data_IF_597018455341
#
_entry.id   IF_597018455341
#
_cell.length_a   1.000
_cell.length_b   1.000
_cell.length_c   1.000
_cell.angle_alpha   90.00
_cell.angle_beta   90.00
_cell.angle_gamma   90.00
#
_symmetry.space_group_name_H-M   'P 1'
#
loop_
_entity.id
_entity.type
_entity.pdbx_description
1 polymer ?
#
# COMPACT_ATOMS: atom_id res chain seq x y z
N UNK A 1 51.46 -52.02 -27.11
CA UNK A 1 50.98 -50.78 -25.95
C UNK A 1 50.70 -49.49 -26.26
N UNK A 2 49.61 -49.45 -25.99
CA UNK A 2 49.15 -47.89 -26.23
C UNK A 2 48.36 -47.43 -24.95
N UNK A 3 49.17 -46.48 -24.36
CA UNK A 3 48.98 -46.01 -23.17
C UNK A 3 47.17 -44.80 -23.45
N UNK A 4 45.96 -45.28 -22.73
CA UNK A 4 45.70 -43.73 -23.35
C UNK A 4 45.21 -42.83 -22.10
N UNK A 5 45.92 -41.61 -22.22
CA UNK A 5 45.96 -40.57 -21.42
C UNK A 5 44.18 -40.25 -20.91
N UNK A 6 43.57 -40.44 -20.15
CA UNK A 6 42.27 -39.76 -19.51
C UNK A 6 42.62 -38.33 -18.82
N UNK A 7 41.54 -37.65 -20.01
CA UNK A 7 41.79 -36.00 -18.99
C UNK A 7 40.57 -35.81 -18.28
N UNK A 8 40.52 -35.63 -17.17
CA UNK A 8 40.18 -35.35 -15.77
C UNK A 8 38.65 -34.00 -16.35
N UNK A 9 38.03 -34.33 -16.97
CA UNK A 9 36.32 -33.08 -16.96
C UNK A 9 36.69 -32.66 -15.57
N UNK A 10 37.04 -31.45 -15.27
CA UNK A 10 36.59 -30.44 -14.23
C UNK A 10 35.23 -30.02 -14.43
N UNK A 11 34.36 -30.26 -13.25
CA UNK A 11 33.40 -30.18 -13.03
C UNK A 11 33.06 -28.33 -12.71
N UNK A 12 32.30 -27.75 -13.68
CA UNK A 12 32.22 -26.16 -13.45
C UNK A 12 31.05 -26.20 -12.31
N UNK A 13 30.97 -25.48 -11.14
CA UNK A 13 30.18 -25.78 -10.19
C UNK A 13 28.96 -24.84 -10.86
N UNK A 14 27.12 -25.20 -10.49
CA UNK A 14 26.56 -24.67 -11.38
C UNK A 14 26.03 -22.92 -10.88
N UNK A 15 25.87 -22.48 -11.83
CA UNK A 15 25.74 -20.90 -11.53
C UNK A 15 24.71 -20.65 -10.90
N UNK A 16 24.66 -19.46 -9.32
CA UNK A 16 23.87 -19.19 -8.66
C UNK A 16 23.24 -18.41 -9.25
N UNK A 17 22.13 -19.08 -9.71
CA UNK A 17 20.72 -18.54 -9.61
C UNK A 17 20.52 -17.40 -9.39
N UNK A 18 20.77 -15.97 -9.92
CA UNK A 18 19.99 -14.86 -9.45
C UNK A 18 18.96 -14.97 -8.76
N UNK A 19 18.62 -14.59 -7.74
CA UNK A 19 17.48 -14.20 -6.58
C UNK A 19 16.62 -13.19 -7.22
N UNK A 20 15.50 -13.96 -8.26
CA UNK A 20 14.71 -13.23 -9.04
C UNK A 20 14.28 -12.37 -7.87
N UNK A 21 14.04 -10.59 -8.42
CA UNK A 21 13.57 -9.95 -7.32
C UNK A 21 12.08 -10.26 -7.60
N UNK A 22 11.48 -10.37 -6.87
CA UNK A 22 9.51 -10.65 -6.31
C UNK A 22 9.09 -9.18 -7.31
N UNK A 23 8.17 -9.67 -8.31
CA UNK A 23 7.86 -8.31 -8.98
C UNK A 23 7.04 -7.66 -7.94
N UNK A 24 6.97 -6.53 -7.64
CA UNK A 24 6.65 -5.32 -7.13
C UNK A 24 4.88 -5.36 -6.95
N UNK A 25 4.06 -5.64 -6.16
CA UNK A 25 2.42 -5.45 -6.54
C UNK A 25 1.76 -4.25 -6.58
N UNK A 26 1.39 -3.82 -6.81
CA UNK A 26 1.04 -2.01 -7.21
C UNK A 26 -0.68 -2.57 -8.53
N UNK A 27 -1.81 -1.96 -7.85
CA UNK A 27 -2.95 -2.49 -8.41
C UNK A 27 -3.08 -1.01 -9.28
N UNK A 28 -2.49 0.32 -8.52
CA UNK A 28 -3.10 1.64 -9.02
C UNK A 28 -2.61 3.04 -7.51
N UNK A 29 -2.17 4.07 -8.55
CA UNK A 29 -1.57 5.05 -7.35
C UNK A 29 -2.91 5.58 -6.49
N UNK A 30 -2.32 5.71 -5.07
CA UNK A 30 -2.97 5.78 -4.17
C UNK A 30 -2.12 7.42 -3.77
N UNK A 31 -3.24 8.64 -3.28
CA UNK A 31 -2.73 9.54 -2.88
C UNK A 31 -2.02 9.41 -1.28
N UNK A 32 -1.02 9.90 -1.34
CA UNK A 32 -0.03 9.55 -0.27
C UNK A 32 0.24 8.59 0.10
N UNK A 33 0.37 7.40 -1.20
CA UNK A 33 0.38 5.56 -1.40
C UNK A 33 1.98 5.60 -0.66
N UNK A 34 1.96 4.25 -0.38
CA UNK A 34 3.81 3.87 0.15
C UNK A 34 4.54 3.10 -0.70
N UNK A 35 3.80 2.84 -2.14
CA UNK A 35 4.70 1.97 -2.91
C UNK A 35 6.25 2.53 -3.14
N UNK A 36 6.42 3.73 -3.17
CA UNK A 36 7.35 4.60 -3.48
C UNK A 36 8.65 4.37 -2.89
N UNK A 37 7.97 4.03 -1.10
CA UNK A 37 8.81 4.44 -0.13
C UNK A 37 8.81 2.80 0.33
N UNK A 38 8.69 1.52 -0.46
CA UNK A 38 9.17 0.49 0.04
C UNK A 38 10.35 0.10 0.61
N UNK A 39 11.12 0.41 -0.16
CA UNK A 39 12.20 -0.11 0.22
C UNK A 39 12.83 0.52 1.39
N UNK A 40 12.42 1.52 1.59
CA UNK A 40 13.06 2.45 3.25
C UNK A 40 11.76 1.53 4.51
N UNK A 41 10.74 1.43 3.77
CA UNK A 41 9.62 0.82 5.18
C UNK A 41 10.18 -0.43 5.19
N UNK A 42 10.21 -1.04 4.45
CA UNK A 42 9.96 -2.42 4.31
C UNK A 42 10.83 -3.12 6.19
N UNK A 43 12.70 -2.78 5.53
CA UNK A 43 13.41 -2.53 6.74
C UNK A 43 13.10 -2.25 8.14
N UNK A 44 12.41 -1.53 8.84
CA UNK A 44 11.96 -0.93 9.71
C UNK A 44 10.36 -1.29 10.22
N UNK A 45 9.93 -2.56 9.46
CA UNK A 45 8.76 -3.72 9.76
C UNK A 45 8.95 -5.04 10.10
N UNK A 46 9.12 -4.85 11.34
CA UNK A 46 9.80 -6.28 11.73
C UNK A 46 8.90 -7.50 11.26
N UNK A 47 9.29 -8.78 11.50
CA UNK A 47 8.45 -10.25 11.64
C UNK A 47 7.65 -9.75 12.60
N UNK A 48 6.51 -10.56 12.65
CA UNK A 48 4.62 -10.34 13.29
C UNK A 48 4.08 -11.39 13.30
N UNK A 49 3.41 -11.84 14.30
CA UNK A 49 2.40 -12.80 14.24
C UNK A 49 1.16 -12.00 14.07
N UNK A 50 0.51 -11.21 14.13
CA UNK A 50 -0.28 -10.56 13.74
C UNK A 50 0.25 -8.86 12.49
N UNK A 51 -0.04 -9.19 11.63
CA UNK A 51 0.05 -7.49 10.86
C UNK A 51 -1.10 -6.61 10.53
N UNK A 52 -1.02 -5.42 11.12
CA UNK A 52 -2.35 -4.70 10.94
C UNK A 52 -2.14 -3.37 9.89
N UNK A 53 -2.77 -3.13 9.12
CA UNK A 53 -2.96 -1.69 8.33
C UNK A 53 -4.40 -1.50 8.76
N UNK A 54 -4.91 -0.31 9.86
CA UNK A 54 -5.94 0.23 9.88
C UNK A 54 -6.27 1.19 8.89
N UNK A 55 -5.20 1.79 8.39
CA UNK A 55 -5.16 2.95 6.79
C UNK A 55 -4.27 2.34 5.84
N UNK A 56 -5.28 1.24 5.44
CA UNK A 56 -4.51 1.16 3.83
C UNK A 56 -4.83 1.49 3.05
N UNK A 57 -5.47 1.85 2.69
CA UNK A 57 -5.31 2.53 1.25
C UNK A 57 -5.25 1.67 0.20
N UNK A 58 -4.45 1.62 -0.77
CA UNK A 58 -4.11 1.01 -1.62
C UNK A 58 -3.16 -0.50 -1.55
N UNK A 59 -3.31 -0.73 0.25
CA UNK A 59 -2.32 -1.94 0.72
C UNK A 59 -0.78 -2.07 0.31
N UNK A 60 0.15 -0.89 -0.53
CA UNK A 60 1.45 -1.20 -0.78
C UNK A 60 2.10 -1.72 -0.05
N UNK A 61 2.35 -1.61 1.20
CA UNK A 61 3.08 -2.53 1.96
C UNK A 61 2.30 -4.17 2.58
N UNK A 62 1.34 -3.91 2.91
CA UNK A 62 0.77 -5.45 2.92
C UNK A 62 0.44 -6.33 1.83
N UNK A 63 0.74 -5.98 0.32
CA UNK A 63 0.82 -6.62 -0.58
C UNK A 63 2.36 -6.89 -0.80
N UNK A 64 2.98 -6.03 -0.54
CA UNK A 64 4.50 -6.00 -0.41
C UNK A 64 5.81 -6.59 0.49
N UNK A 65 5.33 -6.69 1.94
CA UNK A 65 5.89 -7.41 2.81
C UNK A 65 5.54 -9.06 2.63
N UNK A 66 6.48 -9.99 3.29
CA UNK A 66 6.47 -10.94 3.54
C UNK A 66 5.62 -11.24 4.63
N UNK A 67 4.58 -11.95 4.52
CA UNK A 67 2.94 -12.84 5.48
C UNK A 67 3.45 -12.80 6.71
N UNK A 68 2.76 -12.01 7.44
CA UNK A 68 2.66 -12.78 9.16
C UNK A 68 1.41 -13.81 8.98
N UNK A 69 1.96 -14.84 9.99
CA UNK A 69 0.57 -15.76 10.45
C UNK A 69 -1.00 -15.16 10.74
N UNK A 70 -1.47 -14.32 10.80
CA UNK A 70 -2.07 -13.21 10.79
C UNK A 70 -1.84 -11.65 10.21
N UNK A 71 -3.02 -11.52 9.58
CA UNK A 71 -2.93 -10.40 8.56
C UNK A 71 -4.26 -9.80 8.71
N UNK A 72 -4.30 -8.65 8.88
CA UNK A 72 -5.66 -7.86 8.67
C UNK A 72 -5.34 -6.47 7.87
N UNK A 73 -5.90 -6.24 7.09
CA UNK A 73 -6.43 -5.09 6.28
C UNK A 73 -7.64 -4.08 6.85
N UNK A 74 -7.85 -2.68 6.99
CA UNK A 74 -8.56 -2.09 7.10
C UNK A 74 -8.50 -0.26 6.61
N UNK A 75 -9.50 -0.34 5.74
CA UNK A 75 -9.93 1.16 5.93
C UNK A 75 -11.37 1.97 6.00
N UNK A 76 -11.38 3.36 6.11
CA UNK A 76 -12.82 3.62 6.05
C UNK A 76 -13.59 3.78 5.11
N UNK A 77 -12.67 4.51 3.63
CA UNK A 77 -13.38 3.87 2.78
C UNK A 77 -13.54 2.51 2.28
N UNK A 78 -15.19 2.95 1.78
CA UNK A 78 -15.85 1.83 1.66
C UNK A 78 -15.84 1.31 0.08
N UNK A 79 -15.20 2.11 -0.84
CA UNK A 79 -15.12 1.93 -2.10
C UNK A 79 -14.03 1.35 -2.11
N UNK A 80 -12.38 1.59 -1.33
CA UNK A 80 -11.43 0.59 -1.75
C UNK A 80 -11.94 -0.72 -1.14
N UNK A 81 -12.35 -0.70 0.47
CA UNK A 81 -12.78 -1.89 0.92
C UNK A 81 -13.21 -2.91 0.01
N UNK A 82 -14.41 -2.25 -1.01
CA UNK A 82 -15.27 -3.21 -1.59
C UNK A 82 -14.48 -3.47 -2.63
N UNK A 83 -13.56 -2.75 -3.34
CA UNK A 83 -12.60 -3.32 -4.29
C UNK A 83 -12.11 -4.52 -4.03
N UNK A 84 -11.07 -4.58 -2.76
CA UNK A 84 -10.28 -5.88 -2.15
C UNK A 84 -10.96 -6.99 -1.90
N UNK A 85 -12.19 -6.61 -1.16
CA UNK A 85 -13.67 -7.62 -0.99
C UNK A 85 -13.41 -8.59 -2.35
N UNK A 86 -14.16 -7.59 -3.25
CA UNK A 86 -14.50 -8.38 -4.63
C UNK A 86 -13.36 -8.71 -5.07
N UNK A 87 -11.94 -8.24 -5.28
CA UNK A 87 -10.60 -8.86 -5.82
C UNK A 87 -10.84 -10.19 -5.71
N UNK A 88 -10.61 -10.62 -3.98
CA UNK A 88 -10.55 -11.63 -3.24
C UNK A 88 -11.59 -12.92 -4.08
N UNK A 89 -12.87 -12.18 -3.89
CA UNK A 89 -13.91 -13.60 -3.65
C UNK A 89 -14.30 -13.40 -5.11
N UNK A 90 -14.48 -12.48 -6.24
CA UNK A 90 -14.70 -12.50 -7.46
C UNK A 90 -13.75 -12.16 -8.39
N UNK A 91 -12.48 -12.30 -8.37
CA UNK A 91 -11.51 -12.37 -9.14
C UNK A 91 -11.39 -12.57 -10.33
N UNK A 92 -11.85 -13.68 -11.09
CA UNK A 92 -11.84 -13.61 -12.71
C UNK A 92 -13.05 -12.66 -12.94
N UNK A 93 -14.29 -12.74 -12.82
CA UNK A 93 -15.25 -11.76 -12.92
C UNK A 93 -14.64 -10.11 -12.82
N UNK A 94 -14.24 -9.54 -11.70
CA UNK A 94 -13.25 -8.67 -11.57
C UNK A 94 -12.24 -8.40 -12.84
N UNK A 95 -11.17 -9.39 -13.26
CA UNK A 95 -10.03 -9.29 -14.18
C UNK A 95 -11.08 -9.00 -15.64
N UNK A 96 -11.91 -10.27 -15.81
CA UNK A 96 -13.25 -9.92 -17.41
C UNK A 96 -13.12 -8.96 -17.38
N UNK A 97 -14.25 -7.95 -16.37
CA UNK A 97 -14.88 -7.13 -15.95
C UNK A 97 -13.99 -5.88 -16.69
N UNK A 98 -12.27 -5.76 -15.85
CA UNK A 98 -11.79 -4.71 -16.07
C UNK A 98 -10.95 -4.68 -17.40
N UNK A 99 -10.89 -6.08 -18.23
CA UNK A 99 -10.06 -6.03 -19.15
C UNK A 99 -10.85 -5.70 -20.26
N UNK A 100 -11.94 -5.74 -20.26
CA UNK A 100 -13.45 -5.82 -21.14
C UNK A 100 -13.39 -4.27 -21.27
N UNK A 101 -13.13 -3.24 -20.22
CA UNK A 101 -13.46 -1.85 -19.58
C UNK A 101 -12.68 -1.00 -21.18
N UNK A 102 -13.16 0.30 -21.55
CA UNK A 102 -12.57 0.85 -22.85
C UNK A 102 -11.65 1.98 -21.67
N UNK A 103 -10.68 2.38 -22.59
CA UNK A 103 -10.11 3.44 -21.71
C UNK A 103 -10.94 4.88 -22.56
N UNK A 104 -11.82 5.26 -21.94
CA UNK A 104 -12.76 6.25 -22.57
C UNK A 104 -12.65 7.18 -21.60
N UNK A 105 -13.44 8.80 -22.01
CA UNK A 105 -13.80 9.85 -21.09
C UNK A 105 -15.20 9.37 -21.03
N UNK A 106 -16.23 8.61 -21.77
CA UNK A 106 -17.62 8.24 -21.09
C UNK A 106 -17.41 6.92 -19.71
N UNK A 107 -16.88 6.35 -19.85
CA UNK A 107 -16.61 5.12 -19.20
C UNK A 107 -15.78 5.99 -17.71
N UNK A 108 -15.33 6.96 -17.36
CA UNK A 108 -15.09 7.46 -16.35
C UNK A 108 -15.49 8.56 -15.99
N UNK A 109 -16.04 9.39 -17.20
CA UNK A 109 -18.01 10.34 -16.29
C UNK A 109 -18.93 9.63 -15.95
N UNK A 110 -19.03 7.84 -16.03
CA UNK A 110 -19.79 6.84 -15.59
C UNK A 110 -19.05 6.12 -14.27
N UNK A 111 -17.95 6.35 -14.10
CA UNK A 111 -17.62 5.77 -13.16
C UNK A 111 -16.88 6.72 -12.11
N UNK A 112 -17.55 7.97 -12.04
CA UNK A 112 -17.25 9.34 -11.43
C UNK A 112 -19.03 9.66 -10.31
N UNK A 113 -19.84 8.75 -11.39
CA UNK A 113 -21.31 8.97 -10.57
C UNK A 113 -21.56 7.82 -9.67
N UNK A 114 -21.94 8.11 -8.68
CA UNK A 114 -21.59 7.57 -7.72
C UNK A 114 -23.49 6.82 -7.53
N UNK A 115 -23.43 5.63 -7.51
CA UNK A 115 -24.77 4.71 -7.92
C UNK A 115 -25.21 4.24 -6.54
N UNK A 116 -25.67 3.72 -5.82
CA UNK A 116 -25.80 2.89 -4.97
C UNK A 116 -26.33 1.83 -5.10
N UNK A 117 -27.47 1.53 -6.05
CA UNK A 117 -27.45 0.18 -6.54
C UNK A 117 -27.24 -0.45 -7.48
N UNK A 118 -25.96 -0.12 -7.70
CA UNK A 118 -25.15 -0.92 -8.64
C UNK A 118 -24.75 -2.19 -8.10
N UNK A 119 -24.34 -3.04 -8.30
CA UNK A 119 -23.66 -4.41 -7.74
C UNK A 119 -21.92 -4.08 -7.21
N UNK A 120 -21.47 -4.85 -6.30
CA UNK A 120 -20.00 -4.76 -5.91
C UNK A 120 -19.13 -5.19 -6.50
N UNK A 121 -19.58 -5.86 -7.74
CA UNK A 121 -18.32 -5.67 -8.96
C UNK A 121 -18.42 -4.98 -9.71
N UNK A 122 -19.33 -4.00 -9.85
CA UNK A 122 -19.26 -2.88 -10.95
C UNK A 122 -19.02 -1.99 -9.92
N UNK A 123 -19.23 -1.40 -8.63
CA UNK A 123 -18.70 -0.46 -7.96
C UNK A 123 -17.28 -0.97 -7.89
N UNK A 124 -16.73 -1.93 -8.05
CA UNK A 124 -15.32 -2.08 -7.74
C UNK A 124 -14.40 -1.90 -9.24
N UNK A 125 -15.07 -2.35 -10.42
CA UNK A 125 -14.29 -1.88 -11.51
C UNK A 125 -14.93 -0.31 -11.51
N UNK A 126 -16.00 0.52 -11.34
CA UNK A 126 -15.86 1.76 -11.45
C UNK A 126 -14.44 2.46 -10.54
N UNK A 127 -14.68 1.93 -9.65
CA UNK A 127 -13.29 2.68 -8.69
C UNK A 127 -12.08 2.56 -9.20
N UNK A 128 -11.71 0.70 -9.92
CA UNK A 128 -10.21 1.23 -10.53
C UNK A 128 -10.31 1.71 -12.00
N UNK A 129 -10.94 2.06 -12.91
CA UNK A 129 -11.90 3.38 -13.17
C UNK A 129 -11.63 4.49 -12.83
N UNK A 130 -12.06 5.05 -12.25
CA UNK A 130 -11.39 6.30 -11.38
C UNK A 130 -10.02 6.54 -10.82
N UNK A 131 -9.57 4.59 -10.39
CA UNK A 131 -7.83 5.46 -9.93
C UNK A 131 -7.17 5.00 -10.57
N UNK A 132 -7.46 4.78 -12.25
CA UNK A 132 -6.45 4.49 -12.73
C UNK A 132 -6.65 5.50 -14.35
N UNK A 133 -7.69 6.26 -14.60
CA UNK A 133 -8.09 6.75 -15.18
C UNK A 133 -7.78 8.74 -15.00
N UNK A 134 -7.83 8.85 -13.78
CA UNK A 134 -7.54 10.00 -13.21
C UNK A 134 -6.15 10.46 -13.25
N UNK A 135 -6.03 11.97 -13.37
CA UNK A 135 -4.97 12.11 -13.29
C UNK A 135 -4.06 12.59 -11.78
N UNK A 136 -3.16 12.21 -11.45
CA UNK A 136 -2.99 12.37 -10.16
C UNK A 136 -2.96 11.20 -9.66
N UNK A 137 -3.67 10.38 -9.84
CA UNK A 137 -4.34 9.65 -8.51
C UNK A 137 -4.97 9.80 -7.17
N UNK A 138 -5.77 10.63 -7.77
CA UNK A 138 -6.95 10.80 -6.91
C UNK A 138 -7.95 10.24 -6.86
N UNK A 139 -8.46 9.28 -7.01
CA UNK A 139 -9.23 8.18 -7.42
C UNK A 139 -10.95 8.93 -5.96
N UNK A 140 -10.93 9.42 -5.38
CA UNK A 140 -11.25 9.57 -4.08
C UNK A 140 -12.32 11.14 -4.51
N UNK A 141 -11.77 11.83 -5.62
CA UNK A 141 -11.96 13.21 -6.08
C UNK A 141 -12.02 12.97 -6.95
N UNK A 142 -11.98 12.25 -8.25
CA UNK A 142 -11.79 12.21 -9.69
C UNK A 142 -13.32 13.07 -10.04
N UNK A 143 -13.02 13.64 -11.02
CA UNK A 143 -13.91 14.63 -11.66
C UNK A 143 -13.42 14.38 -12.94
N UNK A 144 -14.87 14.65 -13.58
CA UNK A 144 -14.67 15.32 -15.38
C UNK A 144 -13.85 15.86 -15.93
N UNK A 145 -12.89 16.90 -15.18
CA UNK A 145 -11.99 17.62 -16.01
C UNK A 145 -10.46 16.66 -15.56
N UNK A 146 -10.31 15.69 -14.61
CA UNK A 146 -9.45 15.40 -14.34
C UNK A 146 -9.13 14.07 -14.88
N UNK A 147 -10.26 13.57 -16.31
CA UNK A 147 -9.43 12.33 -16.77
C UNK A 147 -8.44 12.81 -17.44
N UNK A 148 -7.14 11.39 -16.99
CA UNK A 148 -5.88 11.19 -17.57
C UNK A 148 -5.89 10.96 -19.27
N UNK A 149 -5.41 11.53 -19.96
CA UNK A 149 -4.81 11.66 -21.24
C UNK A 149 -3.24 11.47 -21.68
N UNK A 150 -2.90 10.91 -22.80
CA UNK A 150 -1.73 10.98 -22.88
C UNK A 150 -1.63 11.36 -24.53
N UNK A 151 -0.31 12.29 -24.70
CA UNK A 151 -0.26 12.87 -26.34
C UNK A 151 0.97 11.85 -26.70
N UNK A 152 2.11 12.28 -25.99
CA UNK A 152 3.72 11.84 -25.64
C UNK A 152 3.88 10.52 -25.94
N UNK A 153 3.79 10.31 -24.61
CA UNK A 153 4.28 8.78 -23.99
C UNK A 153 4.01 7.72 -24.66
N UNK A 154 4.63 6.58 -24.82
CA UNK A 154 3.84 5.06 -25.25
C UNK A 154 4.64 4.48 -24.38
N UNK A 155 4.70 3.13 -24.25
CA UNK A 155 5.23 2.11 -23.33
C UNK A 155 5.04 0.73 -24.08
N UNK A 156 5.23 -0.25 -24.24
CA UNK A 156 4.97 -1.75 -24.80
C UNK A 156 4.11 -1.47 -25.80
N UNK A 157 4.16 -0.33 -27.12
CA UNK A 157 3.95 -0.29 -28.31
C UNK A 157 2.29 0.64 -28.37
N UNK A 158 1.88 0.95 -26.98
CA UNK A 158 0.72 1.62 -26.70
C UNK A 158 0.94 3.03 -25.87
N UNK A 159 -0.44 3.59 -25.67
CA UNK A 159 -0.29 4.79 -24.98
C UNK A 159 0.49 4.63 -23.15
N UNK A 160 1.14 5.27 -22.70
CA UNK A 160 1.90 4.61 -21.73
C UNK A 160 0.75 4.87 -20.09
N UNK A 161 -0.71 5.29 -20.86
CA UNK A 161 -1.49 5.54 -19.43
C UNK A 161 -2.57 4.31 -19.82
N UNK A 162 -2.56 3.33 -20.88
CA UNK A 162 -3.29 2.48 -21.40
C UNK A 162 -2.47 1.13 -20.80
N UNK A 163 -1.13 1.30 -20.84
CA UNK A 163 -0.31 0.40 -20.56
C UNK A 163 -0.17 -0.04 -18.60
N UNK A 164 -0.31 1.25 -18.09
CA UNK A 164 -0.49 0.74 -16.65
C UNK A 164 -1.24 0.56 -16.13
N UNK A 165 -2.77 1.42 -17.18
CA UNK A 165 -4.16 0.49 -16.67
C UNK A 165 -4.34 -0.89 -17.02
N UNK A 166 -3.96 -1.76 -18.03
CA UNK A 166 -3.75 -3.07 -18.12
C UNK A 166 -2.48 -3.81 -17.03
N UNK A 167 -1.44 -3.17 -17.00
CA UNK A 167 -0.69 -3.81 -16.63
C UNK A 167 -1.07 -4.47 -15.11
N UNK A 168 -2.07 -2.66 -14.26
CA UNK A 168 -2.89 -3.53 -13.20
C UNK A 168 -3.73 -4.34 -12.98
N UNK A 169 -4.08 -4.50 -14.40
CA UNK A 169 -5.33 -5.98 -14.21
C UNK A 169 -4.82 -7.08 -14.67
N UNK A 170 -3.57 -7.36 -15.39
CA UNK A 170 -2.81 -8.37 -15.00
C UNK A 170 -1.97 -8.92 -13.77
N UNK A 171 -1.79 -7.65 -12.83
CA UNK A 171 -1.81 -8.03 -11.17
C UNK A 171 -2.59 -8.46 -10.42
N UNK A 172 -3.76 -8.37 -10.88
CA UNK A 172 -5.17 -8.81 -9.66
C UNK A 172 -5.07 -10.47 -9.08
N UNK A 173 -4.78 -11.56 -10.24
CA UNK A 173 -4.71 -12.80 -10.02
C UNK A 173 -3.77 -12.93 -8.64
N UNK A 174 -2.91 -12.31 -9.05
CA UNK A 174 -1.31 -12.09 -7.51
C UNK A 174 -1.68 -11.78 -6.38
N UNK A 175 -2.60 -10.40 -6.42
CA UNK A 175 -3.06 -10.13 -5.59
C UNK A 175 -4.33 -10.52 -4.91
N UNK A 176 -5.32 -11.08 -5.51
CA UNK A 176 -6.62 -11.96 -5.35
C UNK A 176 -5.63 -13.50 -4.36
N UNK A 177 -4.85 -14.03 -4.96
CA UNK A 177 -4.02 -14.64 -3.80
C UNK A 177 -3.47 -14.53 -2.52
N UNK A 178 -2.68 -13.13 -2.89
CA UNK A 178 -2.29 -13.08 -1.53
C UNK A 178 -3.05 -12.47 -0.42
N UNK A 179 -4.50 -11.89 -0.91
CA UNK A 179 -5.48 -11.65 -0.11
C UNK A 179 -6.04 -12.98 0.63
N UNK A 180 -5.84 -14.04 0.25
CA UNK A 180 -6.64 -15.20 -0.02
C UNK A 180 -6.72 -14.91 2.20
N UNK A 181 -5.45 -14.68 2.74
CA UNK A 181 -5.12 -14.96 4.25
C UNK A 181 -5.40 -13.74 4.64
N UNK A 182 -6.07 -12.66 4.34
CA UNK A 182 -5.80 -11.14 4.55
C UNK A 182 -7.49 -10.95 5.01
N UNK A 183 -7.21 -11.24 6.58
CA UNK A 183 -8.84 -10.40 7.49
C UNK A 183 -9.27 -8.56 6.37
N UNK A 184 -10.49 -8.53 5.87
CA UNK A 184 -10.63 -7.42 5.51
C UNK A 184 -11.85 -6.84 6.19
N UNK A 185 -11.95 -5.64 7.02
CA UNK A 185 -12.47 -4.66 7.91
C UNK A 185 -12.54 -3.45 6.99
N UNK A 186 -13.77 -2.71 7.09
CA UNK A 186 -14.06 -1.91 7.19
C UNK A 186 -14.33 -0.92 8.29
N UNK A 187 -14.12 -0.28 9.37
CA UNK A 187 -14.45 0.72 10.97
C UNK A 187 -13.50 1.25 10.89
N UNK A 188 -13.65 2.38 12.09
CA UNK A 188 -12.79 3.78 12.12
C UNK A 188 -11.56 2.96 12.84
N UNK A 189 -10.34 3.44 12.35
CA UNK A 189 -9.22 2.87 12.71
C UNK A 189 -8.53 2.74 13.72
N UNK A 190 -9.26 3.61 15.36
CA UNK A 190 -8.84 3.16 16.82
C UNK A 190 -9.90 2.28 17.44
N UNK A 191 -10.86 2.11 16.73
CA UNK A 191 -11.49 0.65 16.94
C UNK A 191 -10.82 -1.02 16.58
N UNK A 192 -10.60 -0.95 15.67
CA UNK A 192 -9.36 -1.29 14.88
C UNK A 192 -8.22 -2.24 15.59
N UNK A 193 -7.49 -0.63 15.79
CA UNK A 193 -6.20 -0.99 16.99
C UNK A 193 -6.77 -1.70 18.22
N UNK A 194 -7.93 -1.21 18.55
CA UNK A 194 -8.13 -1.88 19.89
C UNK A 194 -8.51 -2.92 19.73
N UNK A 195 -8.81 -3.32 18.93
CA UNK A 195 -9.71 -4.99 18.60
C UNK A 195 -8.61 -5.76 18.48
N UNK A 196 -7.44 -5.70 17.83
CA UNK A 196 -6.60 -6.23 17.38
C UNK A 196 -5.01 -6.27 18.44
N UNK A 197 -5.40 -5.29 19.57
CA UNK A 197 -4.07 -5.01 20.24
C UNK A 197 -3.39 -5.98 21.40
N UNK A 198 -2.17 -6.53 21.12
CA UNK A 198 -1.77 -7.72 21.17
C UNK A 198 -0.39 -7.17 21.15
N UNK A 199 0.69 -7.83 22.42
CA UNK A 199 2.34 -8.18 22.17
C UNK A 199 2.73 -8.52 21.29
N UNK A 200 2.00 -9.49 20.62
CA UNK A 200 2.57 -10.20 19.06
C UNK A 200 2.21 -9.45 18.02
N UNK A 201 1.10 -8.15 18.11
CA UNK A 201 0.60 -7.44 16.75
C UNK A 201 2.00 -6.12 16.61
N UNK A 202 1.71 -6.03 15.08
CA UNK A 202 2.65 -4.69 14.78
C UNK A 202 1.57 -4.05 13.34
N UNK A 203 0.98 -2.85 14.38
CA UNK A 203 0.33 -1.73 13.35
C UNK A 203 1.06 -1.23 12.63
N UNK A 204 1.15 -1.31 11.34
CA UNK A 204 1.53 0.00 10.50
C UNK A 204 0.60 0.92 10.45
N UNK A 205 0.43 2.43 10.87
CA UNK A 205 -0.43 3.60 10.38
C UNK A 205 -0.09 4.38 9.49
N UNK A 206 -0.49 4.85 8.22
CA UNK A 206 -0.35 5.76 7.61
C UNK A 206 -1.91 6.75 7.37
N UNK A 207 -2.13 7.27 8.63
CA UNK A 207 -3.38 7.89 8.71
C UNK A 207 -3.32 9.37 7.39
N UNK A 208 -4.30 9.95 6.66
CA UNK A 208 -4.13 11.79 6.36
C UNK A 208 -3.13 12.27 7.24
N UNK A 209 -2.72 12.93 6.52
CA UNK A 209 -1.26 14.11 7.03
C UNK A 209 -1.97 14.92 7.30
N UNK A 210 -1.02 15.74 8.50
CA UNK A 210 -1.35 16.91 9.04
C UNK A 210 -1.47 18.31 8.22
N UNK A 211 -2.70 18.89 7.84
CA UNK A 211 -2.94 19.64 7.01
C UNK A 211 -1.69 20.51 7.35
N UNK A 212 -1.52 21.22 7.91
CA UNK A 212 -0.54 22.50 8.07
C UNK A 212 1.24 21.75 7.19
N UNK A 213 1.19 20.39 6.69
CA UNK A 213 2.29 19.76 6.06
C UNK A 213 2.02 19.90 4.47
N UNK A 214 0.90 19.90 4.50
CA UNK A 214 0.36 19.76 2.88
C UNK A 214 -0.11 20.49 1.89
N UNK A 215 -0.27 20.47 0.92
CA UNK A 215 -0.38 21.52 -0.24
C UNK A 215 -1.58 21.74 -0.67
N UNK A 216 -2.19 20.51 -0.44
CA UNK A 216 -3.65 20.21 -1.07
C UNK A 216 -4.49 19.96 0.31
N UNK A 217 -5.12 20.84 0.55
CA UNK A 217 -6.36 20.54 2.10
C UNK A 217 -7.36 19.50 1.96
N UNK A 218 -7.58 19.04 0.51
CA UNK A 218 -8.85 18.45 0.24
C UNK A 218 -8.58 17.06 -0.64
N UNK A 219 -7.18 16.50 -0.50
CA UNK A 219 -6.38 15.43 -1.20
C UNK A 219 -7.18 14.35 -0.83
N UNK A 220 -7.79 13.88 0.57
CA UNK A 220 -8.50 13.08 1.16
C UNK A 220 -9.81 13.05 0.91
N UNK A 221 -10.83 11.56 1.07
CA UNK A 221 -12.24 11.79 1.11
C UNK A 221 -12.57 11.77 2.93
N UNK A 222 -11.42 11.41 3.35
CA UNK A 222 -11.74 11.33 5.15
C UNK A 222 -10.47 12.08 5.56
N UNK A 223 -10.45 13.55 5.88
CA UNK A 223 -9.44 14.52 6.52
C UNK A 223 -9.62 13.91 7.47
N UNK A 224 -8.12 14.20 8.95
CA UNK A 224 -8.02 14.25 10.44
C UNK A 224 -7.65 15.55 10.38
N UNK A 225 -8.08 16.34 11.70
CA UNK A 225 -8.27 17.42 11.97
C UNK A 225 -7.15 17.10 13.13
N UNK A 226 -6.49 18.00 13.90
CA UNK A 226 -5.27 18.04 14.76
C UNK A 226 -6.07 17.30 16.46
N UNK A 227 -7.39 17.35 16.72
CA UNK A 227 -8.24 16.62 17.19
C UNK A 227 -8.03 15.05 17.45
N UNK A 228 -8.08 14.86 16.04
CA UNK A 228 -8.05 13.81 15.62
C UNK A 228 -7.08 12.64 15.48
N UNK A 229 -5.99 13.63 15.15
CA UNK A 229 -4.19 12.97 15.46
C UNK A 229 -4.09 12.90 17.27
N UNK A 230 -4.41 13.92 18.04
CA UNK A 230 -4.52 13.30 19.73
C UNK A 230 -5.08 12.12 20.04
N UNK A 231 -6.61 12.33 19.17
CA UNK A 231 -7.34 10.95 20.01
C UNK A 231 -6.38 9.55 19.37
N UNK A 232 -6.29 9.61 18.02
CA UNK A 232 -5.33 8.61 17.72
C UNK A 232 -3.93 8.40 18.31
N UNK A 233 -3.29 9.48 18.80
CA UNK A 233 -1.96 9.11 19.38
C UNK A 233 -2.27 8.37 20.88
N UNK A 234 -3.40 8.85 21.30
CA UNK A 234 -3.69 8.68 22.95
C UNK A 234 -4.25 7.16 22.72
N UNK A 235 -4.66 6.39 21.77
CA UNK A 235 -4.58 4.70 21.38
C UNK A 235 -3.24 4.41 20.93
N UNK A 236 -2.18 5.10 20.02
CA UNK A 236 -1.61 4.31 19.64
C UNK A 236 -0.05 4.35 21.31
N UNK A 237 -0.24 5.50 21.39
CA UNK A 237 0.32 5.36 22.86
C UNK A 237 -0.07 4.21 23.93
N UNK A 238 -1.49 3.69 23.67
CA UNK A 238 -1.59 2.75 25.04
C UNK A 238 -1.52 1.44 24.38
N UNK A 239 -1.14 1.01 23.42
CA UNK A 239 -0.65 -0.09 22.49
C UNK A 239 0.13 -0.62 23.41
N UNK A 240 -0.29 -2.48 23.66
CA UNK A 240 1.01 -3.32 23.89
C UNK A 240 1.39 -3.93 22.82
N UNK A 241 0.74 -3.57 21.91
CA UNK A 241 1.80 -4.22 20.21
C UNK A 241 2.93 -2.98 20.03
N UNK A 242 3.41 -3.64 18.85
CA UNK A 242 4.18 -2.33 17.94
C UNK A 242 3.65 -1.57 17.09
N UNK A 243 4.03 -0.27 17.27
CA UNK A 243 3.42 0.43 16.66
C UNK A 243 4.48 1.25 15.65
N UNK A 244 4.23 1.64 14.48
CA UNK A 244 4.61 2.60 13.18
C UNK A 244 4.00 3.22 12.61
N UNK A 245 4.24 4.75 12.62
CA UNK A 245 3.53 5.66 12.26
C UNK A 245 3.85 6.43 11.12
N UNK A 246 3.44 6.90 10.48
CA UNK A 246 4.46 7.33 9.41
C UNK A 246 3.13 8.74 9.67
N UNK A 247 3.94 9.87 8.78
CA UNK A 247 3.84 11.81 8.58
C UNK A 247 4.58 12.26 8.07
N UNK A 248 4.77 13.37 7.78
CA UNK A 248 5.69 14.32 7.50
C UNK A 248 5.80 14.99 8.70
N UNK A 249 7.45 15.55 8.53
CA UNK A 249 7.85 16.31 10.10
C UNK A 249 7.64 17.04 10.19
N UNK A 250 7.04 17.19 11.36
CA UNK A 250 6.37 18.39 12.12
C UNK A 250 6.51 18.60 13.86
N UNK A 251 5.82 20.09 14.35
CA UNK A 251 6.08 20.10 15.88
C UNK A 251 4.82 19.01 16.26
N UNK A 252 3.72 19.04 15.84
CA UNK A 252 2.46 18.19 16.60
C UNK A 252 3.06 16.83 16.61
N UNK A 253 3.28 16.00 15.94
CA UNK A 253 4.02 15.11 15.51
C UNK A 253 5.05 14.85 16.38
N UNK A 254 5.98 15.32 16.61
CA UNK A 254 7.16 15.28 17.75
C UNK A 254 6.40 15.19 19.22
N UNK A 255 5.35 15.98 19.19
CA UNK A 255 4.92 16.38 20.60
C UNK A 255 4.01 15.18 21.19
N UNK A 256 2.94 14.51 19.94
CA UNK A 256 2.73 13.05 20.39
C UNK A 256 3.35 11.85 20.49
N UNK A 257 4.37 11.91 19.51
CA UNK A 257 5.26 10.69 19.85
C UNK A 257 6.71 11.12 20.02
N UNK A 258 6.63 11.14 21.42
CA UNK A 258 7.82 11.91 22.29
C UNK A 258 8.87 11.13 21.93
N UNK A 259 10.75 11.22 22.39
CA UNK A 259 11.52 10.33 21.70
C UNK A 259 11.63 9.58 23.16
N UNK A 260 11.27 10.15 24.19
CA UNK A 260 11.54 8.90 25.39
C UNK A 260 10.72 7.68 24.99
N UNK A 261 9.87 7.60 24.23
CA UNK A 261 8.86 6.38 24.22
C UNK A 261 9.30 6.16 22.35
N UNK A 262 9.59 6.43 21.68
CA UNK A 262 9.25 6.53 19.88
C UNK A 262 10.59 7.13 19.43
N UNK A 263 10.57 6.08 18.75
CA UNK A 263 12.07 6.32 17.55
C UNK A 263 11.77 6.89 16.24
N UNK A 264 12.69 7.92 16.14
CA UNK A 264 12.10 9.09 14.71
C UNK A 264 12.79 8.20 13.47
N UNK A 265 12.22 7.92 12.36
CA UNK A 265 13.27 7.61 11.28
C UNK A 265 13.01 8.42 10.26
N UNK A 266 13.82 8.98 9.89
CA UNK A 266 13.68 10.13 9.00
C UNK A 266 13.87 9.81 7.27
N UNK A 267 13.30 9.89 5.71
CA UNK A 267 13.67 9.60 4.72
C UNK A 267 14.36 9.85 4.39
N UNK A 268 15.25 9.96 3.36
CA UNK A 268 16.00 10.89 2.54
C UNK A 268 15.27 11.54 1.66
N UNK A 269 15.28 12.95 1.40
CA UNK A 269 14.38 13.64 0.99
C UNK A 269 14.17 13.57 -0.62
N UNK A 270 13.94 13.00 -1.33
CA UNK A 270 13.39 12.94 -3.26
C UNK A 270 13.43 14.31 -3.56
N UNK A 271 14.18 14.56 -4.58
CA UNK A 271 14.29 15.86 -4.94
C UNK A 271 13.00 15.66 -6.33
N UNK A 272 11.63 16.06 -5.56
CA UNK A 272 10.51 16.23 -6.36
C UNK A 272 10.88 17.73 -7.34
N UNK A 273 10.82 17.93 -8.32
CA UNK A 273 11.56 19.51 -8.71
C UNK A 273 9.68 20.15 -9.07
N UNK A 274 8.98 19.50 -8.87
CA UNK A 274 7.26 20.27 -8.66
C UNK A 274 6.71 20.96 -7.69
N UNK A 275 7.44 20.53 -6.50
CA UNK A 275 6.97 21.33 -5.15
C UNK A 275 7.72 22.07 -4.52
N UNK A 276 7.42 23.72 -4.34
CA UNK A 276 8.19 24.56 -3.27
C UNK A 276 8.14 24.12 -1.52
N UNK A 277 9.12 23.12 -1.20
CA UNK A 277 9.02 22.59 0.08
C UNK A 277 9.67 21.40 0.42
N UNK A 278 10.63 21.09 0.67
CA UNK A 278 10.92 19.59 0.89
C UNK A 278 9.90 18.71 2.12
N UNK A 279 9.28 17.82 1.64
CA UNK A 279 8.40 17.17 2.43
C UNK A 279 9.36 16.11 2.85
N UNK A 280 9.46 16.32 4.27
CA UNK A 280 10.66 14.91 4.22
C UNK A 280 9.31 13.66 5.21
N UNK A 281 9.51 12.65 5.03
CA UNK A 281 8.37 11.65 4.94
C UNK A 281 9.27 10.47 6.28
N UNK A 282 8.26 10.75 7.25
CA UNK A 282 9.12 9.90 8.87
C UNK A 282 8.33 8.90 9.66
N UNK A 283 8.91 8.03 9.67
CA UNK A 283 8.35 6.91 10.44
C UNK A 283 8.14 7.26 12.11
N UNK A 284 7.43 6.70 12.90
CA UNK A 284 7.79 7.05 14.07
C UNK A 284 7.61 5.62 15.01
N UNK A 285 8.42 4.87 15.49
CA UNK A 285 8.04 3.38 15.99
C UNK A 285 8.20 3.58 17.42
N UNK A 286 7.26 2.43 18.68
CA UNK A 286 7.69 2.22 19.82
C UNK A 286 8.24 1.07 20.01
N UNK A 287 9.11 0.95 18.97
CA UNK A 287 9.89 -0.56 19.09
C UNK A 287 11.89 0.20 18.56
N UNK A 288 12.07 -0.78 18.54
CA UNK A 288 13.99 -0.65 17.94
C UNK A 288 13.87 -1.77 16.98
N UNK A 289 13.42 -1.15 15.16
CA UNK A 289 13.75 -2.67 14.39
C UNK A 289 14.69 -3.71 14.21
N UNK A 290 15.41 -2.73 14.02
CA UNK A 290 17.29 -3.57 14.41
C UNK A 290 17.14 -4.08 15.77
N UNK A 291 16.76 -4.55 17.02
CA UNK A 291 16.92 -5.02 18.09
C UNK A 291 15.70 -6.05 18.46
N UNK A 292 14.55 -6.06 16.94
CA UNK A 292 13.39 -7.25 17.67
C UNK A 292 14.28 -8.63 17.19
N UNK A 293 14.51 -9.04 17.96
CA UNK A 293 14.79 -10.83 17.59
C UNK A 293 13.70 -11.41 17.05
N UNK A 294 13.45 -12.17 16.38
CA UNK A 294 12.74 -13.04 15.96
C UNK A 294 12.10 -13.87 17.02
N UNK A 295 11.09 -14.19 17.49
CA UNK A 295 10.81 -15.35 18.41
C UNK A 295 11.17 -16.78 17.54
N UNK A 296 11.37 -17.25 17.88
CA UNK A 296 11.10 -18.51 17.02
C UNK A 296 9.88 -18.90 16.83
N UNK A 297 8.86 -19.05 15.74
CA UNK A 297 7.73 -19.49 15.89
C UNK A 297 7.68 -21.23 16.52
N UNK A 298 6.36 -21.35 17.31
CA UNK A 298 5.90 -22.78 18.29
C UNK A 298 5.93 -23.85 17.14
N UNK A 299 5.94 -23.90 15.84
CA UNK A 299 6.10 -24.43 14.56
C UNK A 299 6.91 -24.18 13.63
N UNK A 300 8.20 -25.06 14.13
CA UNK A 300 8.72 -25.42 12.83
C UNK A 300 9.20 -26.67 13.19
#
# INVERSE_FOLDING_TARGET
MQQTNGVARKRTPPAVTSLSRKKKLILFGWYGGKFSHLDWLLPLLPKCHHYCEPFAGSAAILLNRDSSPVETYNDLDGEVVNFFRVCREQSEALVKAMALTPFSREEFATACTLDPDVTPLERARRFYVRARQVRIGLAQSATLGRWGNCKNTSRAGMSGIISRFLGGVEQLPDIALRLIRVQIENRPAADVIRLYDSPGTLFYCDPPYIHDTRGDSKAYAFEMKDEEHKALAAVLNACKGKVAISNYDCKLMDELYPPKKWRKFVNKPKTNHATKGQRVEVLWTNYDPFKVKAKPTLFE
#
